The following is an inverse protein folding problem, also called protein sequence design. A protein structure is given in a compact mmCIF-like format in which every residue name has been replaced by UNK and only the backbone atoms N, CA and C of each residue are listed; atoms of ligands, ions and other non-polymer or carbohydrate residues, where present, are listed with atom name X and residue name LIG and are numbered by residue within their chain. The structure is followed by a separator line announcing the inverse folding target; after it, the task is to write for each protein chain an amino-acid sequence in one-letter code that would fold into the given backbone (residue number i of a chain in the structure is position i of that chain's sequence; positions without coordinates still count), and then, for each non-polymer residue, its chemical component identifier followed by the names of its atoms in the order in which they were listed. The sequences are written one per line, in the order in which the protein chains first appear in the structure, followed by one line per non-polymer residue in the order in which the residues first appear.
data_IF_894425150920
#
_entry.id   IF_894425150920
#
_cell.length_a   1.000
_cell.length_b   1.000
_cell.length_c   1.000
_cell.angle_alpha   90.00
_cell.angle_beta   90.00
_cell.angle_gamma   90.00
#
_symmetry.space_group_name_H-M   'P 1'
#
loop_
_entity.id
_entity.type
_entity.pdbx_description
1 polymer ?
#
# COMPACT_ATOMS: atom_id res chain seq x y z
N UNK A 1 -40.39 -35.57 -29.47
CA UNK A 1 -39.04 -35.96 -30.05
C UNK A 1 -37.97 -34.31 -30.12
N UNK A 2 -36.97 -34.96 -29.58
CA UNK A 2 -35.57 -33.98 -29.50
C UNK A 2 -34.64 -34.72 -29.90
N UNK A 3 -33.38 -34.02 -30.58
CA UNK A 3 -32.79 -33.44 -30.05
C UNK A 3 -32.30 -32.20 -31.17
N UNK A 4 -32.10 -30.84 -30.95
CA UNK A 4 -31.42 -29.78 -32.08
C UNK A 4 -30.51 -29.28 -31.19
N UNK A 5 -29.08 -29.65 -32.16
CA UNK A 5 -28.22 -29.13 -31.79
C UNK A 5 -27.33 -27.71 -30.40
N UNK A 6 -26.00 -28.86 -30.59
CA UNK A 6 -24.53 -28.27 -29.80
C UNK A 6 -24.73 -26.74 -30.10
N UNK A 7 -24.56 -25.87 -29.05
CA UNK A 7 -23.60 -24.44 -29.08
C UNK A 7 -22.78 -25.05 -28.00
N UNK A 8 -21.63 -24.52 -29.04
CA UNK A 8 -20.44 -24.68 -28.29
C UNK A 8 -20.21 -23.64 -27.69
N UNK A 9 -19.36 -23.59 -26.18
CA UNK A 9 -18.26 -23.09 -25.76
C UNK A 9 -17.95 -21.35 -26.43
N UNK A 10 -18.39 -20.49 -24.85
CA UNK A 10 -17.72 -19.33 -24.98
C UNK A 10 -17.49 -19.37 -23.51
N UNK A 11 -16.21 -19.70 -22.96
CA UNK A 11 -15.47 -18.85 -21.87
C UNK A 11 -15.05 -17.29 -22.01
N UNK A 12 -15.95 -16.66 -20.92
CA UNK A 12 -16.05 -15.51 -20.56
C UNK A 12 -15.30 -15.50 -19.23
N UNK A 13 -14.02 -16.07 -19.55
CA UNK A 13 -12.76 -15.50 -18.34
C UNK A 13 -13.09 -14.48 -17.55
N UNK A 14 -13.87 -14.41 -16.26
CA UNK A 14 -13.39 -13.33 -15.24
C UNK A 14 -12.45 -13.21 -14.68
N UNK A 15 -11.38 -12.30 -15.26
CA UNK A 15 -10.28 -11.75 -14.77
C UNK A 15 -9.81 -10.72 -13.95
N UNK A 16 -11.07 -10.53 -12.96
CA UNK A 16 -10.93 -9.09 -11.88
C UNK A 16 -9.90 -9.55 -11.47
N UNK A 17 -8.66 -9.21 -12.06
CA UNK A 17 -7.12 -8.64 -12.07
C UNK A 17 -6.98 -7.12 -11.38
N UNK A 18 -7.41 -7.17 -10.48
CA UNK A 18 -7.24 -5.33 -9.59
C UNK A 18 -6.09 -5.79 -8.02
N UNK A 19 -4.92 -6.62 -8.59
CA UNK A 19 -3.99 -6.30 -7.88
C UNK A 19 -3.55 -5.14 -8.50
N UNK A 20 -3.69 -3.78 -8.19
CA UNK A 20 -3.09 -2.95 -8.48
C UNK A 20 -1.13 -3.54 -7.96
N UNK A 21 -0.61 -3.32 -9.19
CA UNK A 21 0.66 -3.65 -9.09
C UNK A 21 1.88 -2.23 -8.56
N UNK A 22 1.41 -2.19 -7.34
CA UNK A 22 2.37 -0.94 -6.67
C UNK A 22 3.43 -1.89 -5.73
N UNK A 23 4.26 -3.03 -6.77
CA UNK A 23 4.98 -3.90 -6.01
C UNK A 23 6.54 -2.35 -6.31
N UNK A 24 6.56 -1.66 -5.96
CA UNK A 24 8.41 -1.10 -5.49
C UNK A 24 8.83 -1.42 -4.28
N UNK A 25 9.65 -2.97 -4.91
CA UNK A 25 10.64 -3.65 -3.84
C UNK A 25 11.75 -2.43 -3.84
N UNK A 26 11.97 -1.83 -2.50
CA UNK A 26 14.18 -1.47 -2.12
C UNK A 26 14.11 -2.22 -1.21
N UNK A 27 14.57 -3.36 -1.09
CA UNK A 27 15.20 -3.53 0.08
C UNK A 27 16.57 -2.81 0.56
N UNK A 28 17.03 -3.48 1.30
CA UNK A 28 17.61 -2.55 2.71
C UNK A 28 18.70 -1.21 2.52
N UNK A 29 18.57 -0.23 2.98
CA UNK A 29 19.30 1.13 2.93
C UNK A 29 20.44 0.73 4.34
N UNK A 30 21.35 0.04 4.28
CA UNK A 30 22.63 0.51 5.31
C UNK A 30 22.72 1.64 4.92
N UNK A 31 22.67 2.53 6.46
CA UNK A 31 23.89 3.42 6.40
C UNK A 31 23.26 4.17 7.55
N UNK A 32 23.50 4.73 8.55
CA UNK A 32 24.30 5.64 9.57
C UNK A 32 23.43 6.31 9.85
N UNK A 33 23.38 6.42 11.10
CA UNK A 33 23.10 7.88 11.78
C UNK A 33 21.94 8.48 12.97
N UNK A 34 22.47 8.65 14.28
CA UNK A 34 21.39 8.63 15.32
C UNK A 34 19.82 9.03 14.92
N UNK A 35 19.28 8.24 14.84
CA UNK A 35 17.79 8.85 14.51
C UNK A 35 17.24 9.93 15.28
N UNK A 36 18.03 11.22 15.08
CA UNK A 36 16.77 12.35 15.48
C UNK A 36 14.96 12.12 14.63
N UNK A 37 14.01 11.85 15.08
CA UNK A 37 13.05 11.01 14.76
C UNK A 37 12.57 12.20 13.53
N UNK A 38 12.93 12.46 12.25
CA UNK A 38 12.55 12.62 11.20
C UNK A 38 12.87 11.50 10.04
N UNK A 39 11.28 11.58 9.28
CA UNK A 39 11.36 10.66 8.16
C UNK A 39 12.32 11.51 6.79
N UNK A 40 13.06 10.65 5.98
CA UNK A 40 14.10 11.02 4.78
C UNK A 40 12.83 10.80 3.81
N UNK A 41 12.70 9.59 3.50
CA UNK A 41 11.57 9.35 2.81
C UNK A 41 10.20 8.79 2.94
N UNK A 42 9.17 8.89 2.14
CA UNK A 42 8.13 8.18 2.24
C UNK A 42 8.10 6.57 2.82
N UNK A 43 9.02 5.80 2.25
CA UNK A 43 8.95 4.66 3.18
C UNK A 43 9.44 4.55 4.56
N UNK A 44 10.30 5.30 4.56
CA UNK A 44 10.50 5.68 6.28
C UNK A 44 9.46 5.97 7.15
N UNK A 45 8.83 7.24 6.66
CA UNK A 45 7.80 8.02 7.36
C UNK A 45 6.63 6.44 7.51
N UNK A 46 6.53 5.59 6.36
CA UNK A 46 5.45 4.30 6.56
C UNK A 46 5.93 3.24 7.50
N UNK A 47 6.67 3.27 8.05
CA UNK A 47 7.87 2.30 8.77
C UNK A 47 7.94 2.86 10.18
N UNK A 48 7.86 4.36 10.05
CA UNK A 48 7.42 4.85 11.40
C UNK A 48 6.17 5.24 12.10
N UNK A 49 5.23 4.77 11.15
CA UNK A 49 3.96 5.05 11.20
C UNK A 49 3.18 3.57 11.33
N UNK A 50 3.89 2.67 11.00
CA UNK A 50 3.44 1.13 11.21
C UNK A 50 3.99 1.02 12.82
N UNK A 51 4.61 1.54 13.26
CA UNK A 51 5.63 1.41 14.53
C UNK A 51 4.74 2.15 15.90
N UNK A 52 4.13 3.18 15.31
CA UNK A 52 3.27 3.92 15.82
C UNK A 52 1.61 3.32 15.81
N UNK A 53 1.48 2.60 14.84
CA UNK A 53 0.06 2.05 14.62
C UNK A 53 0.00 1.04 14.03
N UNK A 54 -0.29 -0.28 14.13
CA UNK A 54 -0.46 -1.20 13.26
C UNK A 54 -1.56 -1.43 12.74
N UNK A 55 -1.06 -1.61 11.14
CA UNK A 55 -2.05 -1.77 9.99
C UNK A 55 -1.45 -1.44 8.66
N UNK A 56 -2.73 -1.69 7.76
CA UNK A 56 -1.51 -1.30 6.15
C UNK A 56 -1.77 -0.35 6.20
N UNK A 57 -0.36 0.37 5.17
CA UNK A 57 -0.36 1.26 4.66
C UNK A 57 -0.82 1.26 3.10
N UNK A 58 -1.90 2.66 3.35
CA UNK A 58 -2.17 2.66 1.46
C UNK A 58 -1.82 3.79 0.76
N UNK A 59 -1.76 4.98 1.27
CA UNK A 59 -0.83 5.81 0.94
C UNK A 59 0.23 6.89 1.92
N UNK A 60 1.24 7.32 1.56
CA UNK A 60 2.24 8.01 1.79
C UNK A 60 2.05 9.31 0.98
N UNK A 61 1.80 10.45 1.43
CA UNK A 61 1.60 12.03 0.85
C UNK A 61 2.42 12.58 1.87
N UNK A 62 4.04 13.95 1.33
CA UNK A 62 4.70 14.68 1.99
C UNK A 62 3.97 16.01 1.53
N UNK A 63 3.61 16.70 2.73
CA UNK A 63 3.28 18.07 2.55
C UNK A 63 3.80 18.85 3.86
N UNK A 64 4.51 20.02 3.43
CA UNK A 64 4.73 20.86 4.06
C UNK A 64 5.54 20.79 5.42
N UNK A 65 6.90 19.91 5.10
CA UNK A 65 7.60 19.73 6.45
C UNK A 65 7.68 18.47 7.27
N UNK A 66 5.95 17.61 6.62
CA UNK A 66 5.39 16.54 7.35
C UNK A 66 5.15 15.26 6.13
N UNK A 67 5.02 14.27 6.61
CA UNK A 67 4.54 13.05 5.56
C UNK A 67 3.30 12.46 6.39
N UNK A 68 1.94 13.04 5.73
CA UNK A 68 0.59 12.06 6.09
C UNK A 68 0.38 10.48 5.29
N UNK A 69 0.54 9.68 6.41
CA UNK A 69 0.29 8.31 6.45
C UNK A 69 -0.97 8.02 6.39
N UNK A 70 -2.02 7.39 5.40
CA UNK A 70 -3.05 7.14 5.15
C UNK A 70 -2.77 5.62 5.96
N UNK A 71 -3.32 5.43 7.23
CA UNK A 71 -3.20 3.76 7.48
C UNK A 71 -4.80 2.94 7.46
N UNK A 72 -5.08 1.79 7.17
CA UNK A 72 -5.95 1.15 7.03
C UNK A 72 -6.04 0.22 8.52
N UNK A 73 -6.76 -0.24 9.74
CA UNK A 73 -6.33 -0.97 10.57
C UNK A 73 -7.93 -1.05 11.25
N UNK A 74 -8.58 -1.90 11.61
CA UNK A 74 -9.45 -3.00 11.72
C UNK A 74 -10.85 -2.10 10.92
N UNK A 75 -10.59 -2.61 9.57
CA UNK A 75 -11.67 -1.50 9.19
C UNK A 75 -11.79 -0.15 9.04
N UNK A 76 -11.13 0.50 9.85
CA UNK A 76 -11.08 1.91 10.09
C UNK A 76 -9.70 2.69 9.09
N UNK A 77 -10.21 3.96 8.40
CA UNK A 77 -8.58 4.20 7.91
C UNK A 77 -8.52 5.75 9.03
N UNK A 78 -6.89 5.34 9.20
CA UNK A 78 -6.80 6.68 10.37
C UNK A 78 -5.63 7.35 9.49
N UNK A 79 -4.81 8.42 10.13
CA UNK A 79 -3.71 8.91 9.21
C UNK A 79 -2.84 9.58 9.97
N UNK A 80 -1.64 9.29 10.39
CA UNK A 80 -0.78 9.52 11.28
C UNK A 80 0.25 9.98 10.26
N UNK A 81 0.34 10.91 11.06
CA UNK A 81 1.75 12.03 10.55
C UNK A 81 3.01 11.95 11.20
N UNK A 82 3.81 11.87 10.26
CA UNK A 82 5.60 12.12 10.89
C UNK A 82 6.21 13.25 10.25
N UNK A 83 6.96 13.63 10.91
CA UNK A 83 8.01 14.94 10.57
C UNK A 83 8.75 14.74 9.98
N UNK A 84 8.90 15.16 8.62
CA UNK A 84 9.60 15.34 7.26
C UNK A 84 11.03 16.00 7.75
N UNK A 85 12.33 14.96 7.34
CA UNK A 85 13.83 16.07 7.16
C UNK A 85 13.88 16.87 6.06
#
# INVERSE_FOLDING_TARGET
MKPTALIWLLLILSATALADHHKKPIGPMNGAGKALHFATTPQHAAALAKQRQPGKVLSVKRNNGFYKVKMLHEGKVRYVTVKAK
#
